data_IF_943097310939
#
_entry.id   IF_943097310939
#
_cell.length_a   1.000
_cell.length_b   1.000
_cell.length_c   1.000
_cell.angle_alpha   90.00
_cell.angle_beta   90.00
_cell.angle_gamma   90.00
#
_symmetry.space_group_name_H-M   'P 1'
#
loop_
_entity.id
_entity.type
_entity.pdbx_description
1 polymer ?
#
# COMPACT_ATOMS: atom_id res chain seq x y z
N UNK A 1 3.93 -37.10 4.18
CA UNK A 1 3.44 -36.85 5.71
C UNK A 1 2.77 -35.61 5.01
N UNK A 2 1.77 -35.25 5.65
CA UNK A 2 0.65 -34.16 5.44
C UNK A 2 1.80 -32.62 5.78
N UNK A 3 1.38 -32.41 4.57
CA UNK A 3 1.53 -30.43 4.13
C UNK A 3 0.25 -29.67 5.24
N UNK A 4 0.92 -29.49 6.23
CA UNK A 4 -0.35 -28.49 7.08
C UNK A 4 0.38 -27.43 8.39
N UNK A 5 -0.31 -26.09 8.04
CA UNK A 5 0.07 -25.11 8.82
C UNK A 5 1.22 -23.94 8.64
N UNK A 6 1.50 -23.40 7.57
CA UNK A 6 1.63 -22.15 7.46
C UNK A 6 -0.05 -21.76 8.10
N UNK A 7 0.00 -21.18 9.45
CA UNK A 7 -0.37 -20.68 10.19
C UNK A 7 -1.20 -18.96 9.55
N UNK A 8 -1.46 -19.23 8.08
CA UNK A 8 -2.08 -18.21 7.18
C UNK A 8 -2.77 -17.69 7.95
N UNK A 9 -2.74 -16.38 9.15
CA UNK A 9 -3.10 -16.02 9.98
C UNK A 9 -4.12 -14.19 8.74
N UNK A 10 -5.35 -15.03 8.35
CA UNK A 10 -5.31 -13.95 7.04
C UNK A 10 -5.92 -12.45 7.81
N UNK A 11 -5.13 -11.52 8.12
CA UNK A 11 -5.45 -10.17 8.40
C UNK A 11 -6.17 -9.55 7.60
N UNK A 12 -7.71 -9.65 8.80
CA UNK A 12 -8.84 -9.06 7.46
C UNK A 12 -8.67 -7.43 8.12
N UNK A 13 -7.89 -6.96 7.88
CA UNK A 13 -7.57 -5.86 7.94
C UNK A 13 -7.77 -5.22 6.61
N UNK A 14 -8.92 -4.47 6.65
CA UNK A 14 -9.24 -3.14 5.06
C UNK A 14 -9.02 -2.07 5.56
N UNK A 15 -8.02 -1.25 4.98
CA UNK A 15 -7.17 0.26 4.93
C UNK A 15 -8.33 1.43 5.30
N UNK A 16 -8.58 1.99 5.97
CA UNK A 16 -9.43 3.00 5.66
C UNK A 16 -8.97 4.17 4.71
N UNK A 17 -9.87 4.89 3.95
CA UNK A 17 -9.47 5.93 3.41
C UNK A 17 -8.27 7.30 3.74
N UNK A 18 -9.00 7.19 4.68
CA UNK A 18 -7.21 7.94 5.89
C UNK A 18 -5.89 7.15 6.16
N UNK A 19 -6.13 6.38 6.07
CA UNK A 19 -5.18 5.28 6.32
C UNK A 19 -4.12 4.92 4.81
N UNK A 20 -5.23 4.79 3.84
CA UNK A 20 -4.22 4.74 2.58
C UNK A 20 -3.91 5.94 2.37
N UNK A 21 -4.58 7.18 2.43
CA UNK A 21 -3.71 8.39 2.01
C UNK A 21 -2.74 9.05 3.15
N UNK A 22 -2.24 8.25 4.34
CA UNK A 22 -1.09 8.22 4.91
C UNK A 22 -0.02 7.79 4.47
N UNK A 23 -0.84 6.91 4.22
CA UNK A 23 0.24 5.09 3.32
C UNK A 23 0.95 5.57 2.40
N UNK A 24 -0.05 6.63 1.14
CA UNK A 24 0.92 6.90 -0.15
C UNK A 24 1.66 8.62 0.31
N UNK A 25 1.48 9.33 1.31
CA UNK A 25 1.73 10.40 1.64
C UNK A 25 3.30 9.73 2.30
N UNK A 26 3.51 8.83 3.41
CA UNK A 26 4.91 8.17 3.50
C UNK A 26 5.44 7.75 2.51
N UNK A 27 4.75 7.04 1.44
CA UNK A 27 5.71 6.53 0.25
C UNK A 27 6.35 6.69 -0.40
N UNK A 28 5.30 8.88 -0.84
CA UNK A 28 6.02 9.35 -1.81
C UNK A 28 6.67 10.34 -0.71
N UNK A 29 7.17 10.52 0.19
CA UNK A 29 8.15 11.29 1.23
C UNK A 29 9.46 10.64 1.12
N UNK A 30 9.55 9.32 1.07
CA UNK A 30 10.40 7.90 1.40
C UNK A 30 10.64 7.60 -0.21
N UNK A 31 10.76 7.47 -1.25
CA UNK A 31 10.60 7.35 -2.24
C UNK A 31 11.85 7.23 -2.68
N UNK A 32 13.00 8.32 -2.22
CA UNK A 32 14.32 8.13 -2.47
C UNK A 32 14.90 7.67 -1.63
N UNK A 33 14.08 6.93 -0.16
CA UNK A 33 15.11 6.53 0.80
C UNK A 33 14.13 5.03 0.57
N UNK A 34 13.73 4.41 -0.68
CA UNK A 34 13.95 3.17 -0.58
C UNK A 34 14.67 1.74 -0.71
N UNK A 35 14.81 1.41 0.38
CA UNK A 35 15.37 -0.54 -0.46
C UNK A 35 15.46 -1.08 -0.90
N UNK A 36 16.54 -1.31 -2.06
CA UNK A 36 16.34 -2.41 -3.26
C UNK A 36 16.16 -3.61 -2.65
N UNK A 37 14.94 -3.77 -3.53
CA UNK A 37 14.10 -5.41 -3.58
C UNK A 37 12.86 -5.05 -3.18
N UNK A 38 12.38 -3.96 -2.66
CA UNK A 38 11.32 -3.41 -2.02
C UNK A 38 10.12 -2.55 -3.35
N UNK A 39 10.80 -2.40 -4.73
CA UNK A 39 10.09 -1.49 -5.48
C UNK A 39 8.77 -1.71 -5.81
N UNK A 40 8.94 -3.68 -6.44
CA UNK A 40 7.73 -4.05 -6.60
C UNK A 40 6.77 -3.86 -5.41
N UNK A 41 6.78 -4.16 -4.39
CA UNK A 41 6.02 -3.99 -2.88
C UNK A 41 5.74 -2.92 -2.90
N UNK A 42 6.50 -2.06 -2.97
CA UNK A 42 5.86 -0.01 -3.11
C UNK A 42 5.19 0.21 -4.72
N UNK A 43 5.36 -0.58 -5.65
CA UNK A 43 4.40 -0.31 -6.87
C UNK A 43 2.97 -0.62 -7.00
N UNK A 44 3.24 -2.05 -6.22
CA UNK A 44 1.80 -2.76 -5.80
C UNK A 44 1.05 -2.23 -4.95
N UNK A 45 1.49 -1.40 -4.01
CA UNK A 45 0.76 -0.88 -2.85
C UNK A 45 0.09 0.19 -3.22
N UNK A 46 1.46 1.09 -4.10
CA UNK A 46 0.45 2.33 -4.31
C UNK A 46 -0.38 2.60 -5.91
N UNK A 47 -0.34 1.37 -6.49
CA UNK A 47 -1.57 0.73 -7.16
C UNK A 47 -2.82 0.22 -6.60
N UNK A 48 -2.79 -0.31 -5.84
CA UNK A 48 -3.52 -0.13 -4.64
C UNK A 48 -4.74 0.60 -3.93
N UNK A 49 -3.81 1.84 -3.42
CA UNK A 49 -4.01 2.76 -3.07
C UNK A 49 -4.78 3.79 -4.25
N UNK A 50 -4.05 3.22 -5.64
CA UNK A 50 -4.78 4.89 -6.57
C UNK A 50 -6.04 4.11 -6.98
N UNK A 51 -5.97 2.62 -6.67
CA UNK A 51 -7.54 1.89 -7.21
C UNK A 51 -8.41 2.33 -6.41
N UNK A 52 -8.25 2.12 -4.89
CA UNK A 52 -9.31 2.66 -3.87
C UNK A 52 -9.45 4.22 -3.69
N UNK A 53 -8.54 4.91 -4.46
CA UNK A 53 -9.12 6.64 -4.32
C UNK A 53 -9.67 6.95 -5.53
N UNK A 54 -10.67 7.70 -5.97
CA UNK A 54 -11.08 8.57 -6.57
C UNK A 54 -10.37 9.91 -7.47
N UNK A 55 -9.99 10.09 -8.75
CA UNK A 55 -10.10 10.92 -9.06
C UNK A 55 -9.76 12.47 -8.24
N UNK A 56 -10.74 12.77 -7.53
CA UNK A 56 -10.42 14.09 -6.99
C UNK A 56 -9.90 13.79 -5.53
N UNK A 57 -9.78 12.69 -5.31
CA UNK A 57 -8.95 12.58 -3.99
C UNK A 57 -7.00 12.32 -4.49
N UNK A 58 -7.16 11.56 -5.95
CA UNK A 58 -6.08 11.89 -6.32
C UNK A 58 -5.31 13.03 -6.42
N UNK A 59 -6.28 14.04 -7.21
CA UNK A 59 -5.63 15.54 -7.72
C UNK A 59 -5.49 16.19 -6.02
N UNK A 60 -6.06 16.03 -5.21
CA UNK A 60 -5.79 16.50 -3.57
C UNK A 60 -4.76 16.14 -3.06
N UNK A 61 -3.94 14.89 -3.44
CA UNK A 61 -3.06 14.18 -2.90
C UNK A 61 -1.36 14.72 -3.86
N UNK A 62 -1.57 15.47 -5.09
CA UNK A 62 -0.91 16.13 -6.07
C UNK A 62 -0.65 17.81 -5.24
N UNK A 63 -2.16 18.15 -4.73
CA UNK A 63 -1.63 19.53 -4.74
C UNK A 63 -1.33 20.02 -3.16
#
# INVERSE_FOLDING_TARGET
MIVDNEDITILDYSFSKKELFLLAKYLRTKQEELPEGLELFYKTLEDSIYNCLSLEEVKRFYS
#
